data_IF_717123409128
#
_entry.id   IF_717123409128
#
_cell.length_a   1.000
_cell.length_b   1.000
_cell.length_c   1.000
_cell.angle_alpha   90.00
_cell.angle_beta   90.00
_cell.angle_gamma   90.00
#
_symmetry.space_group_name_H-M   'P 1'
#
loop_
_entity.id
_entity.type
_entity.pdbx_description
1 polymer ?
#
# COMPACT_ATOMS: atom_id res chain seq x y z
N UNK A 1 6.61 1.53 -8.48
CA UNK A 1 5.94 2.64 -6.75
C UNK A 1 5.92 1.37 -5.77
N UNK A 2 5.56 2.49 -5.13
CA UNK A 2 5.15 2.15 -3.61
C UNK A 2 4.57 2.77 -2.98
N UNK A 3 3.57 2.39 -2.34
CA UNK A 3 2.53 3.19 -1.39
C UNK A 3 2.48 2.48 -0.08
N UNK A 4 2.88 3.79 0.95
CA UNK A 4 3.10 3.40 2.08
C UNK A 4 2.27 4.06 3.13
N UNK A 5 1.61 3.48 3.82
CA UNK A 5 0.44 4.04 5.21
C UNK A 5 1.54 3.96 6.85
N UNK A 6 2.24 5.09 6.52
CA UNK A 6 3.21 5.38 7.67
C UNK A 6 2.94 6.06 9.05
N UNK A 7 3.84 5.68 10.24
CA UNK A 7 3.69 6.50 11.65
C UNK A 7 3.64 7.58 11.61
N UNK A 8 4.73 7.92 10.57
CA UNK A 8 5.15 9.44 10.48
C UNK A 8 5.90 9.39 9.38
N UNK A 9 6.41 10.61 9.34
CA UNK A 9 6.98 11.59 8.01
C UNK A 9 8.74 11.02 7.96
N UNK A 10 9.42 10.95 8.72
CA UNK A 10 10.78 10.36 9.09
C UNK A 10 11.42 8.79 8.46
N UNK A 11 12.12 8.55 7.58
CA UNK A 11 12.22 7.56 6.59
C UNK A 11 12.94 6.45 7.81
N UNK A 12 12.77 6.60 8.97
CA UNK A 12 12.59 5.71 10.12
C UNK A 12 11.27 5.34 10.70
N UNK A 13 10.30 5.82 10.10
CA UNK A 13 9.03 5.74 11.14
C UNK A 13 8.37 4.03 10.17
N UNK A 14 8.05 3.28 11.58
CA UNK A 14 7.10 2.25 10.44
C UNK A 14 6.35 2.67 10.19
N UNK A 15 6.34 1.23 8.66
CA UNK A 15 5.04 1.44 8.17
C UNK A 15 4.25 0.24 8.55
N UNK A 16 3.14 0.81 8.61
CA UNK A 16 2.14 -0.18 9.10
C UNK A 16 1.50 -0.75 8.10
N UNK A 17 1.19 0.15 6.68
CA UNK A 17 0.97 -1.48 5.68
C UNK A 17 2.10 -0.54 4.36
N UNK A 18 3.00 -1.37 3.62
CA UNK A 18 3.83 -1.32 2.47
C UNK A 18 2.54 -2.35 1.16
N UNK A 19 2.47 -1.03 0.14
CA UNK A 19 1.99 -1.79 -0.88
C UNK A 19 2.82 -1.82 -2.11
N UNK A 20 3.51 -2.52 -2.72
CA UNK A 20 4.36 -2.48 -3.72
C UNK A 20 4.02 -3.46 -5.18
N UNK A 21 3.86 -3.09 -5.96
CA UNK A 21 3.67 -3.59 -7.10
C UNK A 21 5.00 -3.81 -7.53
N UNK A 22 5.45 -5.10 -7.87
CA UNK A 22 6.44 -5.79 -8.95
C UNK A 22 6.12 -6.29 -10.28
N UNK A 23 6.35 -5.08 -10.89
CA UNK A 23 5.64 -4.93 -12.54
C UNK A 23 6.27 -6.51 -13.31
N UNK A 24 5.54 -7.09 -14.24
CA UNK A 24 5.37 -8.07 -14.58
C UNK A 24 5.44 -9.52 -13.74
N UNK A 25 5.45 -9.21 -12.56
CA UNK A 25 5.37 -10.19 -11.31
C UNK A 25 4.17 -10.62 -10.72
N UNK A 26 4.09 -10.22 -9.40
CA UNK A 26 3.22 -9.78 -8.57
C UNK A 26 3.21 -8.94 -7.50
N UNK A 27 1.91 -8.65 -6.71
CA UNK A 27 1.68 -7.31 -5.67
C UNK A 27 2.49 -7.83 -4.64
N UNK A 28 3.28 -7.26 -3.90
CA UNK A 28 3.70 -7.16 -2.59
C UNK A 28 3.65 -6.78 -1.48
N UNK A 29 2.81 -7.03 -0.47
CA UNK A 29 2.57 -6.29 1.01
C UNK A 29 3.27 -7.14 2.42
N UNK A 30 3.14 -5.84 2.94
CA UNK A 30 4.23 -5.83 3.80
C UNK A 30 4.11 -5.08 5.10
N UNK A 31 4.15 -5.22 6.73
CA UNK A 31 4.50 -4.25 7.52
C UNK A 31 6.24 -4.16 7.34
N UNK A 32 6.52 -2.86 8.33
CA UNK A 32 7.86 -2.00 8.32
C UNK A 32 7.84 -2.05 9.94
N UNK A 33 8.51 -2.64 11.05
CA UNK A 33 8.31 -2.74 12.28
C UNK A 33 9.83 -2.63 13.13
N UNK A 34 10.32 -1.92 13.89
CA UNK A 34 10.98 -1.75 14.72
C UNK A 34 12.67 -1.65 13.52
N UNK A 35 12.97 -1.21 12.78
CA UNK A 35 13.99 -1.62 11.89
C UNK A 35 13.54 -2.70 11.13
N UNK A 36 12.87 -3.74 10.94
CA UNK A 36 12.54 -4.93 10.03
C UNK A 36 11.07 -5.33 9.40
N UNK A 37 11.65 -5.91 7.87
CA UNK A 37 10.25 -6.52 7.41
C UNK A 37 9.48 -7.62 8.28
N UNK A 38 8.32 -7.36 8.36
CA UNK A 38 7.50 -9.09 8.71
C UNK A 38 7.57 -9.49 7.70
N UNK A 39 6.55 -10.66 7.61
CA UNK A 39 6.51 -11.64 6.90
C UNK A 39 5.45 -11.29 5.61
N UNK A 40 6.15 -11.21 4.64
CA UNK A 40 5.62 -10.57 2.88
C UNK A 40 4.33 -11.53 2.91
N UNK A 41 3.27 -10.82 2.53
CA UNK A 41 2.04 -11.16 1.61
C UNK A 41 2.08 -11.06 0.65
N UNK A 42 1.68 -11.40 -0.91
CA UNK A 42 1.63 -11.23 -2.26
C UNK A 42 0.49 -11.95 -2.48
N UNK A 43 0.14 -11.25 -3.71
CA UNK A 43 -1.01 -11.81 -4.79
C UNK A 43 0.02 -11.88 -6.40
N UNK A 44 -0.64 -12.87 -7.10
CA UNK A 44 0.15 -13.17 -8.54
C UNK A 44 -0.35 -12.51 -9.52
N UNK A 45 -1.93 -12.44 -9.62
CA UNK A 45 -2.53 -11.32 -10.36
C UNK A 45 -2.33 -9.85 -10.13
N UNK A 46 -1.24 -9.66 -10.68
CA UNK A 46 -0.41 -7.81 -10.71
C UNK A 46 -1.17 -7.14 -12.11
N UNK A 47 -2.43 -6.39 -11.18
CA UNK A 47 -3.22 -5.38 -12.41
C UNK A 47 -2.02 -4.26 -12.57
N UNK A 48 -1.36 -3.73 -12.50
CA UNK A 48 -0.21 -2.75 -12.87
C UNK A 48 0.48 -3.25 -14.04
N UNK A 49 0.53 -2.30 -15.18
CA UNK A 49 1.40 -2.34 -16.34
C UNK A 49 2.44 -0.94 -16.51
N UNK A 50 3.51 -1.29 -16.93
CA UNK A 50 4.43 0.21 -17.61
C UNK A 50 3.29 0.66 -18.49
N UNK A 51 3.25 2.07 -18.09
CA UNK A 51 3.09 2.79 -19.20
C UNK A 51 1.35 3.48 -19.40
N UNK A 52 0.62 2.32 -18.29
CA UNK A 52 -0.68 2.17 -18.68
C UNK A 52 -0.82 2.78 -17.27
N UNK A 53 -2.22 3.51 -17.24
CA UNK A 53 -2.69 3.93 -16.13
C UNK A 53 -3.75 3.60 -15.45
N UNK A 54 -3.99 3.58 -14.27
CA UNK A 54 -4.41 2.95 -12.93
C UNK A 54 -5.57 3.57 -12.09
N UNK A 55 -6.63 3.45 -12.06
CA UNK A 55 -7.56 4.01 -10.39
C UNK A 55 -6.81 2.80 -9.19
N UNK A 56 -6.61 3.08 -8.37
CA UNK A 56 -6.12 2.38 -6.87
C UNK A 56 -6.93 3.58 -5.65
N UNK A 57 -7.64 2.51 -4.79
CA UNK A 57 -8.36 3.26 -3.55
C UNK A 57 -8.12 2.06 -2.41
N UNK A 58 -7.74 2.63 -1.53
CA UNK A 58 -7.56 1.28 -0.22
C UNK A 58 -8.69 1.78 0.74
N UNK A 59 -9.99 1.32 0.81
CA UNK A 59 -10.61 1.10 2.20
C UNK A 59 -9.92 0.54 3.43
N UNK A 60 -10.24 1.39 4.74
CA UNK A 60 -9.31 1.17 5.43
C UNK A 60 -10.59 0.82 6.33
N UNK A 61 -11.04 -0.37 6.96
CA UNK A 61 -11.69 -0.92 7.54
C UNK A 61 -11.24 -1.34 8.95
N UNK A 62 -12.18 -2.11 10.05
CA UNK A 62 -11.34 -2.35 11.27
C UNK A 62 -10.38 -3.85 10.69
N UNK A 63 -11.16 -4.46 9.90
CA UNK A 63 -10.54 -5.97 9.57
C UNK A 63 -9.03 -5.62 8.85
N UNK A 64 -8.35 -4.54 8.15
CA UNK A 64 -7.50 -4.22 7.55
C UNK A 64 -7.63 -3.20 6.96
N UNK A 65 -6.93 -3.06 5.64
CA UNK A 65 -6.73 -2.11 4.03
C UNK A 65 -7.23 -3.13 3.18
N UNK A 66 -8.12 -2.54 2.92
CA UNK A 66 -8.51 -3.15 1.41
C UNK A 66 -8.92 -2.67 0.29
N UNK A 67 -7.56 -2.96 -0.68
CA UNK A 67 -7.15 -2.55 -1.69
C UNK A 67 -8.03 -2.71 -3.17
N UNK A 68 -8.20 -1.99 -3.51
CA UNK A 68 -9.20 -1.77 -5.05
C UNK A 68 -7.96 -1.50 -6.24
N UNK A 69 -7.99 -1.90 -7.06
CA UNK A 69 -7.46 -1.45 -8.45
C UNK A 69 -8.26 -1.75 -9.48
N UNK A 70 -8.63 -1.06 -10.54
CA UNK A 70 -9.35 -0.76 -11.48
C UNK A 70 -10.92 -1.07 -11.00
N UNK A 71 -11.65 -0.61 -10.41
CA UNK A 71 -12.62 -0.80 -9.28
C UNK A 71 -13.15 -2.56 -9.25
N UNK A 72 -12.29 -3.44 -9.19
CA UNK A 72 -11.96 -4.80 -8.56
C UNK A 72 -11.11 -5.03 -7.29
N UNK A 73 -11.58 -5.59 -6.53
CA UNK A 73 -10.76 -6.16 -5.03
C UNK A 73 -9.76 -6.63 -5.36
N UNK A 74 -8.55 -6.38 -4.83
CA UNK A 74 -6.89 -7.46 -5.49
C UNK A 74 -6.87 -8.11 -3.68
N UNK A 75 -6.96 -7.42 -2.86
CA UNK A 75 -6.94 -7.83 -1.46
C UNK A 75 -6.51 -7.14 -0.66
N UNK A 76 -7.01 -7.81 0.47
CA UNK A 76 -7.40 -6.87 2.07
C UNK A 76 -6.11 -7.54 3.34
N UNK A 77 -5.21 -6.80 3.62
CA UNK A 77 -4.06 -6.73 4.19
C UNK A 77 -4.34 -6.30 5.73
N UNK A 78 -4.87 -7.24 6.57
CA UNK A 78 -4.55 -7.36 8.28
C UNK A 78 -3.91 -5.97 8.81
N UNK A 79 -4.28 -5.47 9.59
CA UNK A 79 -4.27 -4.81 10.81
C UNK A 79 -2.83 -4.95 11.29
N UNK A 80 -1.36 -5.05 10.99
CA UNK A 80 -0.21 -4.97 11.80
C UNK A 80 -0.06 -4.23 13.53
N UNK A 81 -0.06 -2.68 12.42
CA UNK A 81 0.31 -1.62 13.82
C UNK A 81 -1.14 -1.29 13.73
N UNK A 82 -1.44 -0.87 14.75
CA UNK A 82 -3.03 -0.02 15.09
C UNK A 82 -2.41 1.59 14.52
N UNK A 83 -4.75 1.29 13.24
CA UNK A 83 -4.85 2.07 12.70
C UNK A 83 -4.68 3.16 13.73
N UNK A 84 -4.74 3.69 14.51
CA UNK A 84 -4.37 5.57 14.86
C UNK A 84 -3.32 5.73 15.04
N UNK A 85 -2.20 4.79 15.26
CA UNK A 85 -0.68 5.52 14.73
C UNK A 85 -0.15 5.52 13.43
N UNK A 86 -1.13 5.16 12.45
CA UNK A 86 -1.01 5.67 11.00
C UNK A 86 -1.15 7.45 10.80
N UNK A 87 -0.36 8.34 10.16
CA UNK A 87 -0.41 9.54 10.04
C UNK A 87 0.14 10.03 8.54
N UNK A 88 0.81 9.29 7.90
CA UNK A 88 1.49 9.87 7.08
C UNK A 88 1.17 8.72 5.67
N UNK A 89 0.46 9.29 4.34
CA UNK A 89 0.68 8.24 3.06
C UNK A 89 1.91 9.15 2.65
N UNK A 90 2.95 7.85 2.03
CA UNK A 90 4.05 7.95 1.38
C UNK A 90 3.94 7.06 -0.20
N UNK A 91 4.06 7.98 -0.98
CA UNK A 91 3.87 7.81 -2.67
C UNK A 91 4.80 7.33 -3.17
N UNK A 92 6.21 6.49 -3.87
CA UNK A 92 7.17 6.91 -3.69
C UNK A 92 7.79 5.42 -5.12
N UNK A 93 8.80 6.32 -5.82
CA UNK A 93 9.57 5.31 -7.11
C UNK A 93 8.71 5.71 -8.36
N UNK A 94 8.85 5.30 -9.62
CA UNK A 94 8.05 5.25 -10.56
C UNK A 94 6.49 5.53 -10.82
N UNK A 95 6.17 6.28 -10.74
CA UNK A 95 4.84 6.64 -10.92
C UNK A 95 4.49 7.83 -11.23
N UNK A 96 3.33 8.38 -12.22
CA UNK A 96 2.81 9.95 -11.98
C UNK A 96 1.58 9.64 -11.50
N UNK A 97 1.14 10.65 -10.62
CA UNK A 97 0.08 11.03 -9.34
C UNK A 97 -0.64 12.01 -10.01
N UNK A 98 -1.59 11.89 -11.08
CA UNK A 98 -2.39 13.10 -11.37
C UNK A 98 -3.53 13.14 -10.67
N UNK A 99 -4.09 12.29 -9.23
CA UNK A 99 -4.92 12.64 -8.59
C UNK A 99 -4.35 11.56 -7.44
N UNK A 100 -4.39 12.62 -6.31
CA UNK A 100 -5.35 12.10 -4.65
C UNK A 100 -5.55 12.44 -4.05
N UNK A 101 -6.19 12.27 -3.06
CA UNK A 101 -7.30 12.76 -1.80
C UNK A 101 -7.92 11.20 -0.97
N UNK A 102 -8.53 12.18 0.17
CA UNK A 102 -9.00 11.24 1.17
C UNK A 102 -10.65 11.41 1.08
N UNK A 103 -11.47 10.60 1.20
CA UNK A 103 -12.47 10.68 0.61
C UNK A 103 -13.46 10.02 2.21
N UNK A 104 -14.09 10.76 3.16
CA UNK A 104 -14.68 10.66 4.61
C UNK A 104 -16.03 10.06 4.34
#
# INVERSE_FOLDING_TARGET
FEVNFKTGQSGNDDIAFHFNPRMDQKVAMNSFRNGGWEAEESVSDNPFKKGEAFEMFTLIRSEGYQVYVNGKELYTFKHRIPLEKVSTLNINGDVAVDLSGFIQ
#
